data_IF_250169137923
#
_entry.id   IF_250169137923
#
_cell.length_a   1.000
_cell.length_b   1.000
_cell.length_c   1.000
_cell.angle_alpha   90.00
_cell.angle_beta   90.00
_cell.angle_gamma   90.00
#
_symmetry.space_group_name_H-M   'P 1'
#
loop_
_entity.id
_entity.type
_entity.pdbx_description
1 polymer ?
#
# COMPACT_ATOMS: atom_id res chain seq x y z
N UNK A 1 9.66 0.34 4.12
CA UNK A 1 9.63 1.66 3.72
C UNK A 1 11.61 2.51 3.32
N UNK A 2 12.14 2.15 4.28
CA UNK A 2 13.70 2.59 4.28
C UNK A 2 14.36 1.59 3.33
N UNK A 3 14.30 0.64 3.06
CA UNK A 3 14.81 -0.61 2.16
C UNK A 3 14.38 0.14 -0.13
N UNK A 4 13.35 0.09 0.42
CA UNK A 4 12.81 0.31 -1.06
C UNK A 4 12.75 1.77 -1.06
N UNK A 5 13.05 3.00 -0.64
CA UNK A 5 13.08 4.34 -0.89
C UNK A 5 14.90 3.90 -0.84
N UNK A 6 15.22 3.43 -0.53
CA UNK A 6 17.16 3.19 -1.38
C UNK A 6 17.08 2.42 -2.63
N UNK A 7 16.02 1.65 -3.18
CA UNK A 7 15.59 0.72 -4.57
C UNK A 7 15.33 1.69 -5.56
N UNK A 8 15.71 3.31 -5.35
CA UNK A 8 15.46 4.01 -6.54
C UNK A 8 13.61 4.38 -6.68
N UNK A 9 13.33 3.90 -5.51
CA UNK A 9 11.94 4.74 -5.29
C UNK A 9 11.50 5.62 -4.42
N UNK A 10 10.44 5.93 -4.70
CA UNK A 10 9.45 7.53 -3.34
C UNK A 10 8.59 6.20 -2.83
N UNK A 11 8.67 5.95 -1.54
CA UNK A 11 7.31 5.59 -1.01
C UNK A 11 7.07 6.07 0.38
N UNK A 12 6.00 5.92 0.80
CA UNK A 12 5.12 6.66 1.94
C UNK A 12 4.15 5.81 2.78
N UNK A 13 4.05 5.49 3.82
CA UNK A 13 2.92 5.23 4.93
C UNK A 13 2.20 5.32 4.41
N UNK A 14 0.72 5.31 4.07
CA UNK A 14 -0.36 5.45 3.70
C UNK A 14 -1.48 5.40 4.70
N UNK A 15 -1.70 6.62 5.30
CA UNK A 15 -2.37 6.51 6.81
C UNK A 15 -4.21 7.00 6.60
N UNK A 16 -4.91 6.35 7.46
CA UNK A 16 -6.18 6.85 7.43
C UNK A 16 -6.80 6.78 8.54
N UNK A 17 -7.49 7.72 8.79
CA UNK A 17 -8.51 7.58 10.26
C UNK A 17 -9.87 8.33 10.41
N UNK A 18 -10.21 8.78 11.37
CA UNK A 18 -11.91 9.55 11.45
C UNK A 18 -11.36 10.55 12.50
N UNK A 19 -11.71 12.02 11.95
CA UNK A 19 -11.75 13.26 12.39
C UNK A 19 -12.97 13.20 13.22
N UNK A 20 -13.02 13.42 13.77
CA UNK A 20 -14.15 14.71 14.64
C UNK A 20 -13.84 15.88 14.47
N UNK A 21 -14.78 16.82 13.68
CA UNK A 21 -14.74 18.12 13.02
C UNK A 21 -15.31 18.86 14.30
N UNK A 22 -15.26 20.14 14.24
CA UNK A 22 -15.96 21.17 15.49
C UNK A 22 -17.21 21.34 15.77
N UNK A 23 -17.95 20.81 14.70
CA UNK A 23 -19.73 20.89 14.69
C UNK A 23 -20.37 19.21 14.77
N UNK A 24 -19.15 18.30 14.97
CA UNK A 24 -19.20 17.60 15.73
C UNK A 24 -19.78 16.36 14.29
N UNK A 25 -19.66 16.35 13.08
CA UNK A 25 -19.69 15.18 12.32
C UNK A 25 -18.08 14.74 12.31
N UNK A 26 -18.43 13.55 11.71
CA UNK A 26 -17.04 12.41 11.12
C UNK A 26 -16.33 12.61 9.92
N UNK A 27 -14.99 13.31 9.98
CA UNK A 27 -14.97 13.32 8.34
C UNK A 27 -13.48 11.77 8.51
N UNK A 28 -13.98 11.03 7.46
CA UNK A 28 -13.12 10.23 7.20
C UNK A 28 -11.84 10.81 6.18
N UNK A 29 -10.91 10.99 6.89
CA UNK A 29 -10.08 11.45 6.65
C UNK A 29 -8.52 9.84 6.09
N UNK A 30 -8.57 10.27 4.81
CA UNK A 30 -7.67 8.87 3.76
C UNK A 30 -8.20 8.47 2.61
N UNK A 31 -7.56 7.42 1.99
CA UNK A 31 -8.20 6.53 1.36
C UNK A 31 -9.34 5.22 1.25
N UNK A 32 -10.31 5.27 0.32
CA UNK A 32 -11.11 3.92 0.99
C UNK A 32 -10.42 2.62 1.83
N UNK A 33 -11.61 2.26 2.37
CA UNK A 33 -11.49 0.73 3.02
C UNK A 33 -10.49 -0.17 1.91
N UNK A 34 -9.35 -0.52 2.49
CA UNK A 34 -8.69 -1.68 1.58
C UNK A 34 -7.49 -1.33 1.05
N UNK A 35 -7.01 0.14 0.97
CA UNK A 35 -6.06 0.40 0.51
C UNK A 35 -4.75 -0.05 1.22
N UNK A 36 -3.53 -0.51 0.32
CA UNK A 36 -2.41 -0.46 1.19
C UNK A 36 -1.94 0.05 2.30
N UNK A 37 -0.81 -0.53 2.95
CA UNK A 37 -0.30 0.09 3.92
C UNK A 37 0.89 1.24 3.47
N UNK A 38 1.43 0.84 2.41
CA UNK A 38 2.79 1.93 1.97
C UNK A 38 2.19 1.94 0.08
N UNK A 39 2.71 3.16 -0.04
CA UNK A 39 2.27 4.05 -1.83
C UNK A 39 3.07 4.48 -2.32
N UNK A 40 3.42 4.47 -3.18
CA UNK A 40 4.79 5.11 -3.54
C UNK A 40 4.85 5.25 -5.30
N UNK A 41 6.25 5.27 -6.12
CA UNK A 41 6.02 4.82 -7.27
C UNK A 41 7.99 4.84 -7.35
N UNK A 42 7.80 4.13 -8.23
CA UNK A 42 9.61 3.29 -9.34
C UNK A 42 10.08 4.60 -9.68
N UNK A 43 11.56 4.75 -9.60
CA UNK A 43 11.63 6.69 -10.91
C UNK A 43 11.81 5.87 -12.20
N UNK A 44 12.44 4.39 -12.19
CA UNK A 44 12.84 4.26 -13.42
C UNK A 44 11.92 4.19 -14.47
N UNK A 45 10.57 4.24 -14.42
CA UNK A 45 9.09 4.12 -15.12
C UNK A 45 7.94 4.52 -14.53
N UNK A 46 8.17 5.34 -13.43
CA UNK A 46 7.07 6.08 -13.00
C UNK A 46 6.21 4.96 -12.35
N UNK A 47 5.76 3.67 -12.54
CA UNK A 47 4.93 2.67 -12.14
C UNK A 47 4.77 3.00 -10.13
N UNK A 48 3.25 2.91 -10.28
CA UNK A 48 2.64 3.12 -8.96
C UNK A 48 2.88 1.75 -7.84
N UNK A 49 3.78 1.67 -7.13
CA UNK A 49 4.14 1.09 -5.65
C UNK A 49 2.23 0.63 -4.83
N UNK A 50 2.37 -0.38 -4.65
CA UNK A 50 1.08 -0.59 -3.48
C UNK A 50 1.48 -1.79 -2.33
N UNK A 51 1.89 -1.38 -1.30
CA UNK A 51 2.34 -2.90 -0.54
C UNK A 51 1.18 -2.83 0.59
N UNK A 52 0.54 -4.03 0.21
CA UNK A 52 0.19 -4.24 2.15
C UNK A 52 0.98 -4.94 2.67
N UNK A 53 1.38 -4.82 4.06
CA UNK A 53 1.78 -5.00 5.03
C UNK A 53 1.44 -6.00 6.19
N UNK A 54 1.63 -7.49 5.70
CA UNK A 54 1.41 -7.99 6.95
C UNK A 54 2.59 -8.52 7.90
N UNK A 55 2.19 -9.24 9.04
CA UNK A 55 2.50 -9.78 10.27
C UNK A 55 2.95 -11.30 9.46
N UNK A 56 4.01 -12.42 9.67
CA UNK A 56 4.37 -13.73 9.03
C UNK A 56 2.82 -14.60 9.06
N UNK A 57 1.70 -14.52 9.95
CA UNK A 57 0.41 -15.37 9.59
C UNK A 57 -0.47 -13.86 9.50
N UNK A 58 0.09 -12.56 9.14
CA UNK A 58 -1.25 -12.24 9.14
C UNK A 58 -2.19 -12.17 8.11
N UNK A 59 -3.03 -12.30 8.15
CA UNK A 59 -4.38 -12.19 6.49
C UNK A 59 -5.08 -11.19 6.00
N UNK A 60 -5.21 -10.91 5.42
CA UNK A 60 -5.67 -9.70 4.59
C UNK A 60 -7.09 -9.91 4.80
N UNK A 61 -7.76 -8.66 5.51
CA UNK A 61 -9.44 -8.66 5.68
C UNK A 61 -9.99 -8.79 4.32
N UNK A 62 -11.44 -8.81 4.37
CA UNK A 62 -12.36 -8.65 3.50
C UNK A 62 -12.56 -8.08 1.97
N UNK A 63 -12.18 -6.39 3.02
CA UNK A 63 -11.91 -5.35 1.57
C UNK A 63 -10.52 -5.07 0.99
N UNK A 64 -9.10 -5.97 1.57
CA UNK A 64 -8.43 -6.22 1.53
C UNK A 64 -8.30 -6.91 0.01
N UNK A 65 -8.59 -8.00 0.31
CA UNK A 65 -9.15 -9.40 -1.02
C UNK A 65 -9.50 -8.53 -1.67
N UNK A 66 -11.09 -7.82 -1.75
CA UNK A 66 -11.32 -6.87 -3.05
C UNK A 66 -10.32 -6.03 -3.56
N UNK A 67 -9.85 -5.55 -2.75
CA UNK A 67 -8.58 -4.64 -3.38
C UNK A 67 -7.79 -4.98 -3.99
N UNK A 68 -6.88 -6.23 -3.69
CA UNK A 68 -6.27 -7.10 -4.35
C UNK A 68 -6.79 -7.73 -5.92
N UNK A 69 -7.91 -7.80 -5.50
CA UNK A 69 -8.52 -8.73 -6.88
C UNK A 69 -9.06 -7.56 -8.19
N UNK A 70 -9.33 -6.51 -7.20
CA UNK A 70 -9.64 -5.14 -8.50
C UNK A 70 -7.96 -4.82 -8.60
N UNK A 71 -6.85 -4.68 -8.50
CA UNK A 71 -5.43 -4.04 -8.53
C UNK A 71 -4.97 -5.02 -9.40
N UNK A 72 -5.17 -6.40 -8.77
CA UNK A 72 -4.06 -7.18 -10.24
C UNK A 72 -4.08 -7.14 -11.33
N UNK A 73 -4.99 -7.01 -12.16
CA UNK A 73 -5.33 -6.55 -13.50
C UNK A 73 -4.42 -5.39 -13.59
N UNK A 74 -3.81 -4.43 -13.29
CA UNK A 74 -3.75 -2.84 -13.43
C UNK A 74 -2.09 -2.90 -13.54
N UNK A 75 -2.01 -2.21 -14.68
CA UNK A 75 0.27 -2.14 -14.78
C UNK A 75 0.45 -1.62 -13.58
N UNK A 76 0.15 -1.97 -12.25
CA UNK A 76 0.97 -1.65 -11.09
C UNK A 76 1.71 -2.97 -10.33
N UNK A 77 2.71 -2.08 -9.63
CA UNK A 77 3.59 -2.76 -8.83
C UNK A 77 2.64 -3.13 -7.32
N UNK A 78 1.70 -4.34 -7.15
CA UNK A 78 1.31 -4.49 -6.07
C UNK A 78 1.52 -6.23 -5.06
N UNK A 79 1.53 -5.86 -4.17
CA UNK A 79 1.93 -7.28 -3.51
C UNK A 79 1.66 -7.30 -1.62
N UNK A 80 1.27 -8.09 -1.24
CA UNK A 80 1.76 -8.56 0.46
C UNK A 80 3.07 -9.00 0.74
N UNK A 81 3.42 -7.66 1.50
CA UNK A 81 4.62 -8.06 2.17
C UNK A 81 4.95 -8.48 3.54
N UNK A 82 5.43 -9.74 3.56
CA UNK A 82 5.73 -9.85 5.43
C UNK A 82 7.35 -9.75 5.58
N UNK A 83 7.86 -9.60 4.66
CA UNK A 83 9.79 -9.51 5.52
C UNK A 83 9.68 -8.10 4.18
N UNK A 84 11.39 -7.31 4.33
CA UNK A 84 11.53 -6.79 3.65
C UNK A 84 12.38 -7.11 2.26
N UNK A 85 12.59 -8.54 1.66
CA UNK A 85 12.74 -9.07 0.41
C UNK A 85 11.15 -9.57 0.43
N UNK A 86 10.23 -9.59 0.31
CA UNK A 86 8.93 -9.34 0.14
C UNK A 86 9.07 -7.74 -0.69
N UNK A 87 8.65 -7.47 -0.33
CA UNK A 87 9.05 -5.70 -0.49
C UNK A 87 9.71 -5.62 -1.51
N UNK A 88 11.22 -5.87 -1.53
CA UNK A 88 11.98 -5.79 -2.79
C UNK A 88 11.36 -6.24 -3.94
N UNK A 89 11.14 -8.06 -3.74
CA UNK A 89 11.14 -8.28 -5.00
C UNK A 89 9.41 -8.03 -5.59
N UNK A 90 8.71 -7.30 -4.37
CA UNK A 90 7.16 -6.39 -5.28
C UNK A 90 7.99 -5.14 -6.37
N UNK A 91 8.49 -4.38 -5.70
CA UNK A 91 9.07 -3.27 -6.40
C UNK A 91 10.20 -3.75 -7.51
N UNK A 92 11.00 -5.00 -7.63
CA UNK A 92 11.34 -5.56 -8.80
C UNK A 92 10.83 -6.27 -9.91
N UNK A 93 9.32 -6.25 -9.44
CA UNK A 93 8.17 -7.25 -10.07
C UNK A 93 8.83 -6.15 -11.58
N UNK A 94 8.49 -6.74 -12.91
CA UNK A 94 7.97 -6.29 -14.11
C UNK A 94 6.35 -5.34 -14.89
#
# INVERSE_FOLDING_TARGET
MLAVSKHKCTIIRTNGGNVRTADGRTFSAGPPKGWPDLTGFRHKDGKLILIEVKTKNGMLRPDQERFKAFIESKPVLYGVARSVEDALKIIEGD
#
